data_IF_986973953084
#
_entry.id   IF_986973953084
#
_cell.length_a   1.000
_cell.length_b   1.000
_cell.length_c   1.000
_cell.angle_alpha   90.00
_cell.angle_beta   90.00
_cell.angle_gamma   90.00
#
_symmetry.space_group_name_H-M   'P 1'
#
loop_
_entity.id
_entity.type
_entity.pdbx_description
1 polymer ?
#
# COMPACT_ATOMS: atom_id res chain seq x y z
N UNK A 1 5.77 -14.19 8.32
CA UNK A 1 4.87 -13.16 7.61
C UNK A 1 4.34 -11.85 8.27
N UNK A 2 4.73 -10.48 7.29
CA UNK A 2 3.54 -9.71 7.72
C UNK A 2 2.68 -9.23 6.76
N UNK A 3 1.64 -9.41 7.31
CA UNK A 3 -0.06 -9.56 6.25
C UNK A 3 -0.83 -8.39 6.52
N UNK A 4 -0.55 -7.55 7.76
CA UNK A 4 -1.03 -6.21 7.71
C UNK A 4 -0.09 -5.17 6.76
N UNK A 5 0.99 -5.23 6.88
CA UNK A 5 2.05 -4.60 5.96
C UNK A 5 1.70 -4.87 4.28
N UNK A 6 1.30 -5.92 3.78
CA UNK A 6 1.32 -6.09 2.88
C UNK A 6 -0.36 -5.27 1.92
N UNK A 7 -0.69 -5.80 3.23
CA UNK A 7 -2.11 -4.84 2.65
C UNK A 7 -2.28 -3.74 2.98
N UNK A 8 -1.57 -2.88 3.82
CA UNK A 8 -1.01 -1.92 3.78
C UNK A 8 -0.60 -1.10 2.24
N UNK A 9 0.56 -2.19 1.44
CA UNK A 9 1.30 -1.99 0.31
C UNK A 9 0.22 -2.17 -0.98
N UNK A 10 -0.62 -3.20 -0.86
CA UNK A 10 -1.32 -3.22 -2.18
C UNK A 10 -2.45 -2.07 -1.50
N UNK A 11 -2.66 -1.92 -0.46
CA UNK A 11 -3.80 -0.02 -0.24
C UNK A 11 -3.05 0.52 -1.35
N UNK A 12 -1.92 0.90 -1.27
CA UNK A 12 -0.97 2.01 -1.71
C UNK A 12 -1.29 2.13 -2.90
N UNK A 13 -0.91 0.81 -3.80
CA UNK A 13 -1.45 0.68 -4.69
C UNK A 13 0.21 -0.12 -5.57
N UNK A 14 0.81 -0.56 -4.45
CA UNK A 14 2.02 -1.61 -5.40
C UNK A 14 1.53 -2.84 -5.53
N UNK A 15 2.05 -3.26 -6.32
CA UNK A 15 1.62 -4.79 -7.13
C UNK A 15 2.84 -5.76 -6.87
N UNK A 16 2.02 -7.42 -6.20
CA UNK A 16 2.75 -8.01 -5.65
C UNK A 16 3.85 -8.79 -7.11
N UNK A 17 4.96 -8.75 -6.23
CA UNK A 17 6.16 -9.27 -7.26
C UNK A 17 6.88 -10.94 -7.13
N UNK A 18 6.67 -11.19 -5.38
CA UNK A 18 7.03 -12.60 -5.41
C UNK A 18 7.35 -12.83 -3.70
N UNK A 19 7.85 -13.78 -3.42
CA UNK A 19 8.57 -14.12 -2.00
C UNK A 19 9.66 -14.59 -2.00
N UNK A 20 10.31 -13.73 -1.44
CA UNK A 20 11.85 -14.40 -0.72
C UNK A 20 11.66 -15.41 0.27
N UNK A 21 11.77 -16.50 0.22
CA UNK A 21 11.81 -17.93 0.99
C UNK A 21 12.78 -17.82 1.90
N UNK A 22 12.89 -17.58 3.31
CA UNK A 22 14.09 -17.56 4.26
C UNK A 22 15.02 -16.05 4.42
N UNK A 23 14.55 -14.92 3.51
CA UNK A 23 15.15 -13.98 3.38
C UNK A 23 16.03 -13.33 4.93
N UNK A 24 15.54 -13.72 6.26
CA UNK A 24 15.89 -13.02 6.99
C UNK A 24 15.98 -13.90 8.09
N UNK A 25 16.81 -13.82 9.01
CA UNK A 25 16.34 -14.07 10.12
C UNK A 25 16.47 -13.37 11.39
N UNK A 26 14.88 -13.17 11.80
CA UNK A 26 14.73 -11.79 12.82
C UNK A 26 14.00 -12.39 14.07
N UNK A 27 14.65 -11.98 15.48
CA UNK A 27 13.56 -12.31 16.50
C UNK A 27 14.04 -14.08 17.00
N UNK A 28 15.22 -14.54 16.42
CA UNK A 28 15.09 -16.17 16.55
C UNK A 28 14.40 -16.67 15.44
N UNK A 29 14.10 -16.39 14.74
CA UNK A 29 12.86 -16.96 13.67
C UNK A 29 13.38 -16.42 12.23
N UNK A 30 13.40 -17.77 11.79
CA UNK A 30 13.17 -16.98 9.67
C UNK A 30 11.75 -16.78 9.53
N UNK A 31 12.08 -15.77 8.82
CA UNK A 31 11.12 -14.61 8.06
C UNK A 31 11.40 -15.12 6.33
N UNK A 32 10.21 -15.46 5.66
CA UNK A 32 9.64 -14.85 4.37
C UNK A 32 9.65 -13.38 4.11
N UNK A 33 10.04 -13.05 3.29
CA UNK A 33 9.41 -11.54 2.82
C UNK A 33 8.58 -11.81 1.15
N UNK A 34 7.67 -10.77 0.91
CA UNK A 34 6.98 -10.68 -0.02
C UNK A 34 8.04 -9.09 -0.65
N UNK A 35 7.65 -9.02 -2.00
CA UNK A 35 8.07 -8.38 -2.68
C UNK A 35 7.34 -7.82 -3.11
N UNK A 36 7.01 -6.03 -2.96
CA UNK A 36 6.18 -5.84 -4.20
C UNK A 36 6.31 -4.01 -4.58
N UNK A 37 5.90 -3.84 -5.70
CA UNK A 37 6.58 -2.30 -6.54
C UNK A 37 5.82 -1.44 -7.05
N UNK A 38 5.66 -0.15 -6.99
CA UNK A 38 5.18 0.61 -8.17
C UNK A 38 6.07 1.01 -9.10
N UNK A 39 5.98 0.85 -10.47
CA UNK A 39 6.96 1.30 -11.42
C UNK A 39 6.21 2.81 -11.71
N UNK A 40 7.36 3.35 -12.55
CA UNK A 40 7.33 5.02 -13.42
C UNK A 40 5.75 5.00 -14.53
N UNK A 41 5.79 3.63 -14.83
CA UNK A 41 4.37 3.89 -15.68
C UNK A 41 2.87 3.63 -14.59
N UNK A 42 3.20 3.51 -13.53
CA UNK A 42 2.05 3.16 -13.12
C UNK A 42 2.02 4.46 -11.78
N UNK A 43 3.13 5.25 -11.61
CA UNK A 43 2.58 6.13 -10.67
C UNK A 43 2.28 7.69 -10.71
N UNK A 44 1.86 7.30 -12.45
CA UNK A 44 0.67 8.88 -12.35
C UNK A 44 -0.79 8.83 -12.03
N UNK A 45 -1.18 7.36 -12.43
CA UNK A 45 -2.38 6.85 -11.59
C UNK A 45 -2.30 6.59 -10.48
N UNK A 46 -1.41 6.37 -9.55
CA UNK A 46 -1.32 6.03 -8.10
C UNK A 46 -1.36 7.57 -7.58
N UNK A 47 -0.61 8.66 -8.09
CA UNK A 47 -0.13 9.98 -7.24
C UNK A 47 -1.44 10.60 -7.62
N UNK A 48 -2.11 10.33 -8.69
CA UNK A 48 -3.91 11.27 -8.87
C UNK A 48 -4.83 10.94 -7.96
N UNK A 49 -5.09 9.32 -7.33
CA UNK A 49 -5.73 8.62 -6.86
C UNK A 49 -5.74 9.13 -5.32
N UNK A 50 -3.80 8.79 -4.81
CA UNK A 50 -3.81 9.28 -3.59
C UNK A 50 -4.20 10.70 -3.65
N UNK A 51 -3.71 11.96 -3.92
CA UNK A 51 -4.21 13.64 -3.79
C UNK A 51 -5.33 13.68 -4.02
N UNK A 52 -6.36 12.83 -4.58
CA UNK A 52 -8.07 12.80 -4.42
C UNK A 52 -8.20 12.34 -3.04
N UNK A 53 -7.41 11.41 -2.53
CA UNK A 53 -7.85 10.64 -1.42
C UNK A 53 -7.39 11.53 -0.46
N UNK A 54 -6.46 12.16 -0.24
CA UNK A 54 -5.71 13.17 0.88
C UNK A 54 -6.63 14.20 0.03
N UNK A 55 -7.45 14.78 -0.08
CA UNK A 55 -7.47 16.03 -0.76
C UNK A 55 -8.70 16.63 0.31
N UNK A 56 -8.43 17.61 1.05
CA UNK A 56 -9.51 18.31 2.24
C UNK A 56 -11.24 17.83 1.89
N UNK A 57 -11.68 18.23 0.83
CA UNK A 57 -12.80 17.76 0.26
C UNK A 57 -13.44 16.18 0.57
N UNK A 58 -12.14 15.33 0.61
CA UNK A 58 -12.35 13.89 1.36
C UNK A 58 -12.79 13.96 2.87
N UNK A 59 -12.87 14.42 3.32
CA UNK A 59 -12.75 14.49 4.62
C UNK A 59 -14.07 14.95 4.96
N UNK A 60 -14.60 14.46 5.97
CA UNK A 60 -16.03 14.97 7.12
C UNK A 60 -15.13 16.21 7.83
N UNK A 61 -15.75 17.36 8.38
CA UNK A 61 -15.10 18.07 9.29
C UNK A 61 -14.64 17.69 10.84
N UNK A 62 -15.04 16.08 10.96
CA UNK A 62 -14.30 15.27 12.30
C UNK A 62 -13.23 14.52 11.46
N UNK A 63 -12.42 14.77 10.70
CA UNK A 63 -11.44 14.12 10.14
C UNK A 63 -11.63 12.87 9.77
N UNK A 64 -12.54 12.15 9.59
CA UNK A 64 -13.26 10.59 8.81
C UNK A 64 -13.14 11.11 7.45
N UNK A 65 -12.53 10.17 6.59
CA UNK A 65 -12.44 9.71 5.54
C UNK A 65 -14.14 9.66 4.65
N UNK A 66 -14.40 10.10 3.74
CA UNK A 66 -15.94 10.14 3.07
C UNK A 66 -15.41 9.01 1.80
N UNK A 67 -14.76 8.88 1.49
CA UNK A 67 -14.08 7.93 0.58
C UNK A 67 -13.42 7.16 0.70
N UNK A 68 -12.71 5.69 0.63
CA UNK A 68 -11.73 5.49 0.64
C UNK A 68 -10.67 5.35 -0.63
N UNK A 69 -9.22 5.18 -0.40
CA UNK A 69 -8.80 5.12 -1.60
C UNK A 69 -9.18 4.31 -2.50
N UNK A 70 -9.06 3.20 -2.48
CA UNK A 70 -10.04 2.24 -3.48
C UNK A 70 -11.09 2.62 -4.50
N UNK A 71 -11.49 3.59 -4.16
CA UNK A 71 -12.81 4.36 -5.01
C UNK A 71 -11.86 5.26 -5.58
N UNK A 72 -11.08 5.80 -5.59
CA UNK A 72 -10.23 6.72 -6.58
C UNK A 72 -9.10 6.11 -7.70
N UNK A 73 -9.61 4.54 -7.79
CA UNK A 73 -8.44 3.84 -8.41
C UNK A 73 -9.03 3.38 -9.81
#
# INVERSE_FOLDING_TARGET
>A
MNVASRRAAERLGFSWEGRLRQRLVRKGRTRDSDMLSIIDGEWPARDAALRAWLAAENFTADGQQIKRLEAFR
#
